data_IF_685368950937
#
_entry.id   IF_685368950937
#
_cell.length_a   1.000
_cell.length_b   1.000
_cell.length_c   1.000
_cell.angle_alpha   90.00
_cell.angle_beta   90.00
_cell.angle_gamma   90.00
#
_symmetry.space_group_name_H-M   'P 1'
#
loop_
_entity.id
_entity.type
_entity.pdbx_description
1 polymer ?
#
# COMPACT_ATOMS: atom_id res chain seq x y z
N UNK A 1 -56.53 22.55 -2.00
CA UNK A 1 -56.09 21.64 -0.57
C UNK A 1 -55.17 20.70 -1.26
N UNK A 2 -54.95 20.40 -2.40
CA UNK A 2 -54.03 19.07 -3.03
C UNK A 2 -52.73 19.15 -3.33
N UNK A 3 -52.58 20.34 -3.69
CA UNK A 3 -50.85 21.10 -3.45
C UNK A 3 -49.60 20.68 -2.87
N UNK A 4 -50.78 21.14 -1.03
CA UNK A 4 -49.62 20.35 -0.28
C UNK A 4 -49.21 19.68 0.15
N UNK A 5 -49.90 18.17 -0.14
CA UNK A 5 -49.56 16.81 0.29
C UNK A 5 -48.67 16.10 -0.71
N UNK A 6 -48.89 16.68 -2.62
CA UNK A 6 -47.77 16.18 -3.19
C UNK A 6 -46.46 16.79 -2.78
N UNK A 7 -46.53 18.06 -2.64
CA UNK A 7 -45.13 18.40 -2.20
C UNK A 7 -44.58 17.89 -1.23
N UNK A 8 -45.08 17.55 -0.16
CA UNK A 8 -44.60 16.77 1.13
C UNK A 8 -44.17 16.04 0.77
N UNK A 9 -45.06 14.71 -0.26
CA UNK A 9 -44.56 13.07 -0.32
C UNK A 9 -43.24 13.59 -1.73
N UNK A 10 -43.25 14.53 -2.31
CA UNK A 10 -42.11 14.79 -3.41
C UNK A 10 -41.02 15.33 -2.55
N UNK A 11 -40.74 16.08 -1.89
CA UNK A 11 -39.94 16.52 -0.57
C UNK A 11 -39.42 15.34 0.25
N UNK A 12 -39.90 14.29 0.58
CA UNK A 12 -39.89 13.20 1.23
C UNK A 12 -39.24 12.39 0.05
N UNK A 13 -39.69 12.02 -0.74
CA UNK A 13 -38.98 11.43 -1.63
C UNK A 13 -37.69 11.62 -2.54
N UNK A 14 -37.21 13.22 -2.58
CA UNK A 14 -36.21 13.48 -3.04
C UNK A 14 -35.17 12.93 -1.86
N UNK A 15 -35.39 13.56 -0.07
CA UNK A 15 -34.37 13.58 0.71
C UNK A 15 -34.06 11.32 0.57
N UNK A 16 -35.20 11.03 0.38
CA UNK A 16 -34.86 9.35 0.82
C UNK A 16 -34.06 8.96 -0.60
N UNK A 17 -34.23 9.67 -1.50
CA UNK A 17 -33.08 9.36 -2.70
C UNK A 17 -31.72 10.01 -2.78
N UNK A 18 -31.82 11.17 -1.86
CA UNK A 18 -30.35 11.77 -1.22
C UNK A 18 -29.94 10.97 -0.62
N UNK A 19 -30.10 10.10 0.49
CA UNK A 19 -29.92 9.23 1.41
C UNK A 19 -29.65 8.06 1.14
N UNK A 20 -30.44 7.30 0.16
CA UNK A 20 -29.76 6.04 -0.57
C UNK A 20 -28.60 6.53 -1.72
N UNK A 21 -28.52 7.52 -2.31
CA UNK A 21 -27.48 8.08 -2.85
C UNK A 21 -26.12 8.16 -1.95
N UNK A 22 -26.44 9.01 -1.28
CA UNK A 22 -25.38 9.21 -0.48
C UNK A 22 -24.77 8.11 0.75
N UNK A 23 -25.27 6.93 1.13
CA UNK A 23 -24.88 5.96 1.16
C UNK A 23 -24.27 4.91 0.39
N UNK A 24 -24.52 4.96 -1.27
CA UNK A 24 -23.71 4.42 -1.89
C UNK A 24 -22.13 4.67 -1.84
N UNK A 25 -22.23 6.50 -1.82
CA UNK A 25 -20.84 7.07 -2.01
C UNK A 25 -20.06 7.10 -0.59
N UNK A 26 -20.54 6.77 0.34
CA UNK A 26 -19.76 5.94 1.51
C UNK A 26 -19.67 4.74 1.63
N UNK A 27 -20.48 3.72 1.02
CA UNK A 27 -19.60 2.27 0.83
C UNK A 27 -18.64 2.15 0.04
N UNK A 28 -18.57 2.93 -0.73
CA UNK A 28 -16.83 3.50 -1.45
C UNK A 28 -15.87 3.30 -0.39
N UNK A 29 -15.83 2.94 0.83
CA UNK A 29 -15.32 2.32 2.12
C UNK A 29 -14.26 1.26 1.67
N UNK A 30 -12.97 1.44 1.56
CA UNK A 30 -11.78 0.39 1.19
C UNK A 30 -12.42 -0.54 1.98
N UNK A 31 -12.32 -1.65 0.82
CA UNK A 31 -12.39 -2.99 1.33
C UNK A 31 -11.19 -3.47 2.21
N UNK A 32 -11.32 -2.97 3.43
CA UNK A 32 -10.53 -3.38 4.27
C UNK A 32 -10.37 -4.95 4.13
N UNK A 33 -9.50 -5.73 3.69
CA UNK A 33 -9.93 -7.57 3.21
C UNK A 33 -9.39 -7.74 4.79
N UNK A 34 -10.47 -8.60 4.82
CA UNK A 34 -10.10 -9.88 6.84
C UNK A 34 -9.02 -10.45 6.46
N UNK A 35 -8.64 -10.45 5.47
CA UNK A 35 -7.33 -11.17 4.93
C UNK A 35 -5.45 -11.26 5.62
N UNK A 36 -6.16 -9.83 5.95
CA UNK A 36 -4.83 -9.42 6.38
C UNK A 36 -4.33 -9.64 7.60
N UNK A 37 -3.74 -10.39 8.33
CA UNK A 37 -3.11 -10.76 9.31
C UNK A 37 -3.20 -9.27 10.36
N UNK A 38 -3.70 -9.84 11.85
CA UNK A 38 -3.75 -9.15 12.52
C UNK A 38 -2.38 -8.61 12.99
N UNK A 39 -1.89 -7.16 13.22
CA UNK A 39 -0.50 -7.20 14.05
C UNK A 39 -0.32 -7.79 14.96
N UNK A 40 -1.09 -8.45 16.07
CA UNK A 40 -1.14 -8.88 17.40
C UNK A 40 -0.90 -10.50 16.85
N UNK A 41 -1.15 -10.97 15.44
CA UNK A 41 -0.85 -12.40 15.22
C UNK A 41 0.49 -12.47 14.58
N UNK A 42 1.62 -11.47 14.03
CA UNK A 42 2.40 -11.35 13.68
C UNK A 42 3.36 -12.17 14.59
N UNK A 43 4.18 -13.15 14.46
CA UNK A 43 5.34 -13.80 15.62
C UNK A 43 6.35 -12.99 16.14
N UNK A 44 7.12 -12.74 17.05
CA UNK A 44 7.90 -12.31 17.69
C UNK A 44 9.08 -12.95 17.08
N UNK A 45 10.36 -11.63 17.00
CA UNK A 45 11.08 -11.64 16.38
C UNK A 45 11.96 -13.01 16.81
N UNK A 46 12.40 -14.05 15.80
CA UNK A 46 13.13 -15.27 16.18
C UNK A 46 14.58 -15.18 15.54
N UNK A 47 15.10 -14.57 14.60
CA UNK A 47 16.48 -14.18 14.61
C UNK A 47 16.20 -13.92 12.85
N UNK A 48 15.01 -14.26 12.32
CA UNK A 48 14.96 -14.19 10.70
C UNK A 48 14.27 -12.95 10.32
N UNK A 49 14.84 -12.05 9.52
CA UNK A 49 13.92 -11.09 8.80
C UNK A 49 12.75 -10.71 8.35
N UNK A 50 12.49 -12.52 8.27
CA UNK A 50 11.20 -12.23 7.68
C UNK A 50 10.33 -14.04 8.60
N UNK A 51 8.70 -13.82 8.37
CA UNK A 51 8.43 -15.06 8.95
C UNK A 51 6.94 -16.00 7.54
N UNK A 52 7.08 -16.95 7.59
CA UNK A 52 5.86 -17.55 6.28
C UNK A 52 5.14 -17.72 7.19
N UNK A 53 4.18 -17.26 6.57
CA UNK A 53 2.69 -16.72 6.30
C UNK A 53 1.98 -17.97 5.47
N UNK A 54 0.81 -18.57 5.91
CA UNK A 54 -0.02 -19.17 4.59
C UNK A 54 0.44 -20.40 4.18
N UNK A 55 1.87 -20.97 4.96
CA UNK A 55 2.79 -22.13 3.54
C UNK A 55 2.83 -21.16 3.01
N UNK A 56 3.59 -20.10 2.89
CA UNK A 56 3.91 -19.34 1.49
C UNK A 56 2.85 -19.48 0.24
N UNK A 57 1.55 -19.30 0.30
CA UNK A 57 0.81 -19.59 -0.54
C UNK A 57 -0.07 -18.01 -0.53
N UNK A 58 0.03 -16.98 -1.69
CA UNK A 58 0.04 -16.18 -1.35
C UNK A 58 -1.86 -16.04 -1.95
N UNK A 59 -2.70 -15.19 -1.69
CA UNK A 59 -4.20 -15.58 -2.12
C UNK A 59 -4.56 -13.99 -2.89
N UNK A 60 -5.06 -14.38 -4.18
CA UNK A 60 -5.29 -13.56 -5.02
C UNK A 60 -6.56 -13.87 -5.47
N UNK A 61 -7.10 -12.91 -5.45
CA UNK A 61 -8.50 -13.19 -6.61
C UNK A 61 -8.66 -13.71 -7.97
N UNK A 62 -9.51 -14.73 -8.46
CA UNK A 62 -9.66 -14.99 -9.41
C UNK A 62 -9.62 -13.79 -10.73
N UNK A 63 -10.51 -12.87 -10.68
CA UNK A 63 -10.44 -11.38 -11.01
C UNK A 63 -8.77 -10.58 -11.32
N UNK A 64 -7.91 -10.62 -10.17
CA UNK A 64 -6.56 -10.38 -9.94
C UNK A 64 -5.90 -10.93 -11.18
N UNK A 65 -6.11 -12.46 -11.41
CA UNK A 65 -5.01 -13.42 -12.06
C UNK A 65 -5.63 -13.10 -13.98
N UNK A 66 -7.04 -12.31 -14.13
CA UNK A 66 -7.37 -12.38 -15.38
C UNK A 66 -7.39 -10.78 -15.97
N UNK A 67 -6.62 -10.19 -14.92
CA UNK A 67 -6.20 -8.89 -15.49
C UNK A 67 -4.81 -8.49 -16.37
N UNK A 68 -4.88 -7.72 -17.29
CA UNK A 68 -3.50 -7.23 -18.03
C UNK A 68 -2.85 -6.75 -16.82
N UNK A 69 -1.52 -6.38 -17.41
CA UNK A 69 -0.59 -5.57 -16.42
C UNK A 69 -1.25 -4.56 -15.94
N UNK A 70 -0.89 -4.35 -14.26
CA UNK A 70 -1.36 -2.97 -13.58
C UNK A 70 -0.11 -2.95 -12.18
N UNK A 71 -0.14 -1.52 -12.21
CA UNK A 71 -0.31 -0.90 -10.89
C UNK A 71 -1.05 -0.31 -10.05
N UNK A 72 -1.28 -0.87 -8.73
CA UNK A 72 -2.23 -0.11 -8.15
C UNK A 72 -1.61 0.66 -6.53
N UNK A 73 -1.47 1.51 -6.31
CA UNK A 73 -0.94 2.08 -4.82
C UNK A 73 -2.48 2.98 -4.44
N UNK A 74 -2.63 2.28 -2.99
CA UNK A 74 -3.68 2.99 -2.08
C UNK A 74 -3.40 4.65 -1.72
N UNK A 75 -4.47 5.50 -2.03
CA UNK A 75 -4.24 6.81 -1.26
C UNK A 75 -3.53 6.92 0.38
N UNK A 76 -2.74 7.55 0.17
CA UNK A 76 -2.04 7.80 1.95
C UNK A 76 -3.37 8.20 2.72
N UNK A 77 -3.31 7.60 4.32
CA UNK A 77 -3.98 7.87 5.01
C UNK A 77 -4.27 9.33 5.31
N UNK A 78 -4.98 9.44 6.87
CA UNK A 78 -4.86 10.55 7.29
C UNK A 78 -3.72 11.13 7.73
N UNK A 79 -2.70 9.80 7.97
CA UNK A 79 -1.76 10.30 8.93
C UNK A 79 -0.12 10.25 7.69
N UNK A 80 -0.75 10.39 6.55
CA UNK A 80 0.38 9.88 6.06
C UNK A 80 0.94 8.52 5.40
N UNK A 81 0.33 7.68 5.94
CA UNK A 81 1.02 6.53 5.71
C UNK A 81 0.26 5.78 4.13
N UNK A 82 1.49 4.69 4.05
CA UNK A 82 0.74 4.22 2.60
C UNK A 82 -0.36 2.75 3.05
N UNK A 83 -0.85 2.45 1.98
CA UNK A 83 -1.80 1.43 1.99
C UNK A 83 -1.46 0.49 1.41
N UNK A 84 -2.38 -0.67 0.76
CA UNK A 84 -1.76 -1.47 -0.15
C UNK A 84 -1.09 -0.97 -1.54
N UNK A 85 0.28 -1.43 -1.89
CA UNK A 85 0.29 -1.58 -3.04
C UNK A 85 0.31 -2.77 -3.90
N UNK A 86 -0.34 -2.52 -5.13
CA UNK A 86 -0.55 -4.24 -6.00
C UNK A 86 -0.26 -4.02 -7.26
N UNK A 87 0.37 -5.24 -7.58
CA UNK A 87 0.48 -4.85 -9.01
C UNK A 87 0.64 -6.57 -9.65
N UNK A 88 0.95 -6.40 -11.25
CA UNK A 88 0.71 -7.66 -12.11
C UNK A 88 2.02 -7.06 -12.78
N UNK A 89 3.24 -7.60 -12.27
CA UNK A 89 4.17 -7.15 -12.68
C UNK A 89 4.78 -8.14 -14.44
N UNK A 90 5.56 -7.49 -14.85
CA UNK A 90 6.00 -7.46 -15.99
C UNK A 90 7.47 -6.54 -16.60
N UNK A 91 7.86 -7.45 -17.71
CA UNK A 91 9.09 -6.57 -18.46
C UNK A 91 8.76 -5.05 -18.34
N UNK A 92 7.95 -4.59 -19.06
CA UNK A 92 7.49 -3.45 -19.66
C UNK A 92 7.54 -2.64 -18.19
N UNK A 93 7.04 -3.08 -17.04
CA UNK A 93 7.18 -2.18 -16.07
C UNK A 93 8.26 -1.82 -14.99
N UNK A 94 9.08 -2.76 -15.60
CA UNK A 94 10.68 -2.38 -15.41
C UNK A 94 11.62 -0.96 -15.77
N UNK A 95 11.94 -0.35 -14.77
CA UNK A 95 12.69 0.75 -15.28
C UNK A 95 13.77 0.28 -16.14
N UNK A 96 13.86 0.99 -17.76
CA UNK A 96 14.53 1.46 -18.73
C UNK A 96 16.09 2.64 -18.71
N UNK A 97 15.59 3.36 -16.89
CA UNK A 97 16.73 4.29 -16.47
C UNK A 97 17.26 3.77 -15.41
N UNK A 98 18.26 4.51 -15.23
CA UNK A 98 19.04 4.79 -13.87
C UNK A 98 17.68 5.01 -12.74
N UNK A 99 18.15 4.85 -11.53
CA UNK A 99 17.14 5.30 -10.36
C UNK A 99 17.92 6.37 -10.43
N UNK A 100 16.66 7.23 -9.86
CA UNK A 100 17.07 8.82 -9.34
C UNK A 100 17.20 9.12 -7.48
N UNK A 101 17.75 10.39 -7.53
CA UNK A 101 17.25 10.43 -6.08
C UNK A 101 16.01 10.77 -5.59
N UNK A 102 15.74 9.94 -4.32
CA UNK A 102 14.22 9.79 -3.78
C UNK A 102 14.69 10.49 -2.42
N UNK A 103 15.34 11.51 -2.16
CA UNK A 103 15.36 12.24 -0.66
C UNK A 103 14.21 13.00 -0.10
N UNK A 104 13.76 14.09 -1.47
CA UNK A 104 12.47 14.57 -1.37
C UNK A 104 11.23 13.94 -0.77
N UNK A 105 11.27 12.61 -1.03
CA UNK A 105 10.02 12.04 -0.17
C UNK A 105 10.07 11.97 1.12
N UNK A 106 9.43 11.96 1.98
CA UNK A 106 9.33 12.04 3.46
C UNK A 106 8.00 11.27 4.10
N UNK A 107 8.58 9.91 3.75
CA UNK A 107 7.07 8.78 4.48
C UNK A 107 7.08 9.13 5.70
N UNK A 108 5.73 8.93 5.97
CA UNK A 108 4.90 8.75 7.64
C UNK A 108 5.92 8.36 8.62
N UNK A 109 6.38 9.19 9.55
CA UNK A 109 7.37 8.81 10.68
C UNK A 109 8.57 9.27 10.11
N UNK A 110 9.17 9.59 8.80
CA UNK A 110 10.63 9.89 8.06
C UNK A 110 11.22 10.65 9.40
N UNK A 111 12.38 10.38 10.04
CA UNK A 111 13.46 10.89 10.59
C UNK A 111 14.85 10.15 10.32
N UNK A 112 16.14 11.00 10.65
CA UNK A 112 17.51 10.70 10.66
C UNK A 112 17.63 10.37 12.26
N UNK A 113 18.43 8.70 12.01
CA UNK A 113 19.21 8.18 13.30
C UNK A 113 20.32 7.73 12.72
N UNK A 114 21.36 8.27 13.25
CA UNK A 114 22.97 7.48 13.05
C UNK A 114 23.48 6.80 14.21
N UNK A 115 23.81 5.81 13.62
CA UNK A 115 24.65 5.10 14.68
C UNK A 115 26.00 4.72 14.13
N UNK A 116 27.10 5.34 14.45
CA UNK A 116 28.31 5.46 13.36
C UNK A 116 29.15 3.53 13.78
N UNK A 117 29.01 2.80 14.84
CA UNK A 117 29.28 1.74 15.27
C UNK A 117 28.61 0.44 15.21
N UNK A 118 27.58 0.82 14.95
CA UNK A 118 26.32 -0.64 15.42
C UNK A 118 25.62 -0.64 13.91
N UNK A 119 25.30 0.12 12.49
CA UNK A 119 24.91 0.29 11.05
C UNK A 119 25.88 0.71 9.98
N UNK A 120 25.94 -0.39 9.22
CA UNK A 120 27.50 -0.66 8.32
C UNK A 120 27.12 0.79 7.68
N UNK A 121 26.25 1.45 7.27
CA UNK A 121 25.66 2.77 6.54
C UNK A 121 25.36 3.78 7.51
N UNK A 122 25.66 3.61 8.18
CA UNK A 122 25.18 4.60 9.83
C UNK A 122 23.98 4.67 10.04
N UNK A 123 23.06 4.90 8.92
CA UNK A 123 21.08 4.89 9.07
C UNK A 123 20.88 4.06 9.57
N UNK A 124 20.02 4.33 10.60
CA UNK A 124 19.00 3.23 11.15
C UNK A 124 17.63 3.12 9.90
N UNK A 125 17.12 4.21 9.47
CA UNK A 125 16.02 4.42 8.66
C UNK A 125 16.37 4.24 7.05
N UNK A 126 15.80 3.62 6.20
CA UNK A 126 15.81 3.84 4.63
C UNK A 126 13.97 4.14 4.62
N UNK A 127 14.09 4.95 3.05
CA UNK A 127 12.74 4.91 2.45
C UNK A 127 12.92 3.66 1.64
N UNK A 128 12.04 2.71 2.30
CA UNK A 128 11.67 1.47 1.73
C UNK A 128 11.07 1.89 0.48
N UNK A 129 10.67 1.11 -0.84
CA UNK A 129 9.85 0.68 -1.55
C UNK A 129 8.81 -0.63 -1.51
N UNK A 130 7.74 -0.23 -1.51
CA UNK A 130 6.91 -1.48 -1.00
C UNK A 130 6.60 -2.54 -2.50
N UNK A 131 6.79 -1.69 -3.57
CA UNK A 131 7.29 -2.75 -4.50
C UNK A 131 8.56 -2.11 -4.91
N UNK A 132 9.52 -2.92 -5.35
CA UNK A 132 11.23 -2.62 -5.56
C UNK A 132 11.13 -1.35 -7.03
N UNK A 133 11.76 -0.95 -7.01
CA UNK A 133 12.52 -0.15 -8.02
C UNK A 133 12.37 -0.74 -9.52
N UNK A 134 13.10 -2.24 -9.15
CA UNK A 134 13.84 -2.91 -10.35
C UNK A 134 12.71 -3.72 -10.81
N UNK A 135 11.18 -3.44 -9.99
CA UNK A 135 10.08 -4.69 -10.74
C UNK A 135 9.29 -3.40 -11.22
N UNK A 136 9.08 -2.17 -10.94
CA UNK A 136 8.33 -1.91 -11.64
C UNK A 136 8.52 -0.54 -11.92
N UNK A 137 9.91 0.07 -11.62
CA UNK A 137 10.01 1.60 -12.27
C UNK A 137 9.89 2.46 -11.36
N UNK A 138 8.73 2.91 -10.66
CA UNK A 138 8.69 3.72 -9.49
C UNK A 138 9.10 4.51 -8.59
N UNK A 139 9.84 5.67 -9.34
CA UNK A 139 11.32 6.02 -8.19
C UNK A 139 11.01 6.82 -7.34
N UNK A 140 9.97 7.80 -7.01
CA UNK A 140 9.13 8.72 -6.01
C UNK A 140 8.06 9.04 -5.87
N UNK A 141 7.59 7.77 -6.07
CA UNK A 141 6.12 7.82 -5.73
C UNK A 141 5.86 7.81 -3.98
N UNK A 142 5.07 8.92 -3.61
CA UNK A 142 4.92 8.81 -1.62
C UNK A 142 3.85 7.72 -1.36
N UNK A 143 3.45 6.78 -2.78
CA UNK A 143 2.22 6.15 -2.09
C UNK A 143 2.87 4.55 -1.98
N UNK A 144 4.20 4.19 -2.44
CA UNK A 144 5.40 3.66 -2.48
C UNK A 144 5.96 3.15 -2.12
N UNK A 145 5.96 4.26 -0.82
CA UNK A 145 7.38 4.43 0.16
C UNK A 145 7.30 4.80 1.43
N UNK A 146 7.61 3.81 2.14
CA UNK A 146 7.69 4.07 3.72
C UNK A 146 9.27 4.31 4.56
N UNK A 147 8.44 4.40 5.40
CA UNK A 147 9.81 4.33 6.49
C UNK A 147 10.33 3.29 7.30
N UNK A 148 10.98 2.54 6.46
CA UNK A 148 11.46 0.87 7.05
C UNK A 148 12.98 1.22 7.77
N UNK A 149 13.48 0.08 8.59
CA UNK A 149 14.86 -0.04 9.00
C UNK A 149 15.73 -0.54 7.75
N UNK A 150 17.23 0.18 8.00
CA UNK A 150 18.02 -0.66 6.98
C UNK A 150 17.40 -2.18 6.88
N UNK A 151 17.81 -2.96 8.30
CA UNK A 151 17.98 -4.27 8.31
C UNK A 151 16.28 -4.88 7.14
N UNK A 152 15.41 -3.97 8.09
CA UNK A 152 14.21 -4.97 6.94
C UNK A 152 14.26 -4.43 5.82
N UNK A 153 14.78 -3.35 4.63
CA UNK A 153 14.63 -2.91 3.38
C UNK A 153 16.19 -4.04 2.93
N UNK A 154 16.67 -4.53 3.70
CA UNK A 154 18.27 -5.04 2.79
C UNK A 154 18.22 -6.43 3.20
N UNK A 155 17.43 -7.13 4.17
CA UNK A 155 18.21 -8.48 4.70
C UNK A 155 16.36 -8.82 4.27
N UNK A 156 15.26 -7.97 4.74
CA UNK A 156 13.82 -8.98 4.84
C UNK A 156 13.58 -8.39 3.41
N UNK A 157 13.26 -7.28 2.41
CA UNK A 157 13.01 -7.23 1.38
C UNK A 157 13.63 -7.42 0.31
N UNK A 158 14.63 -6.75 0.48
CA UNK A 158 15.57 -7.30 -0.96
C UNK A 158 15.74 -8.54 -1.84
N UNK A 159 15.96 -9.39 -0.79
CA UNK A 159 16.21 -10.59 -1.27
C UNK A 159 14.95 -11.51 -1.97
N UNK A 160 13.92 -11.12 -1.50
CA UNK A 160 12.57 -11.58 -2.67
C UNK A 160 12.40 -10.65 -3.58
N UNK A 161 12.71 -9.17 -3.69
CA UNK A 161 12.74 -8.39 -5.12
C UNK A 161 13.61 -9.16 -5.77
N UNK A 162 14.79 -9.06 -5.62
CA UNK A 162 15.92 -9.77 -7.02
C UNK A 162 15.27 -11.15 -7.23
N UNK A 163 14.99 -12.41 -6.31
CA UNK A 163 13.94 -13.58 -6.55
C UNK A 163 12.77 -13.14 -7.00
N UNK A 164 11.74 -12.11 -7.23
CA UNK A 164 11.15 -11.57 -8.25
C UNK A 164 11.49 -11.25 -9.73
N UNK A 165 12.92 -10.53 -9.44
CA UNK A 165 13.04 -9.76 -10.60
C UNK A 165 13.93 -10.39 -11.83
N UNK A 166 14.12 -11.74 -10.97
CA UNK A 166 15.11 -12.78 -11.93
C UNK A 166 14.54 -13.93 -12.90
#
# INVERSE_FOLDING_TARGET
MRNKTVRKLAAAAAVLIIALGLGKVISGGQRYDDRYMDIEDIPAYSGQPYVILNGNMPEFDDEDMEKDVFEEYSPLDSLGRCGQAYAMLCRQLMPDKERESIREVKPSGWHTVRYDDLIQDKYLYNRCHLIGYQLAGENANERNLITGTRYMNTEGMLPFEIQVAD
#
